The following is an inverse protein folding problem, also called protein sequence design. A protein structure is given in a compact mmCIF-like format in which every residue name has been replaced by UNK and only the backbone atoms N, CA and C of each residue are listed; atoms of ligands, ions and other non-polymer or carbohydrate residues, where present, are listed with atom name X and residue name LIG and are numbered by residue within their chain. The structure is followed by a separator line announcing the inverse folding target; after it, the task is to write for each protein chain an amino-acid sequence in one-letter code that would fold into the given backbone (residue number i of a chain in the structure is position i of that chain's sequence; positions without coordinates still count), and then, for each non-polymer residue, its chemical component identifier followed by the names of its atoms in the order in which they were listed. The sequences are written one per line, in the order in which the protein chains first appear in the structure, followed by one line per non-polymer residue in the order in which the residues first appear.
data_IF_110822696848
#
_entry.id   IF_110822696848
#
_cell.length_a   1.000
_cell.length_b   1.000
_cell.length_c   1.000
_cell.angle_alpha   90.00
_cell.angle_beta   90.00
_cell.angle_gamma   90.00
#
_symmetry.space_group_name_H-M   'P 1'
#
loop_
_entity.id
_entity.type
_entity.pdbx_description
1 polymer ?
#
# COMPACT_ATOMS: atom_id res chain seq x y z
N UNK A 1 -37.42 1.24 6.39
CA UNK A 1 -37.31 1.06 4.97
C UNK A 1 -35.71 0.98 4.40
N UNK A 2 -34.84 -0.07 4.32
CA UNK A 2 -33.69 -0.42 4.85
C UNK A 2 -33.17 -0.04 3.71
N UNK A 3 -32.23 0.71 2.89
CA UNK A 3 -31.66 0.54 2.07
C UNK A 3 -30.00 -0.67 2.12
N UNK A 4 -29.88 -1.61 1.60
CA UNK A 4 -28.70 -2.64 1.37
C UNK A 4 -28.38 -1.60 0.48
N UNK A 5 -26.94 -1.25 0.81
CA UNK A 5 -25.85 -0.66 -0.69
C UNK A 5 -25.15 -1.99 -0.65
N UNK A 6 -24.88 -3.09 -0.93
CA UNK A 6 -24.78 -3.85 -1.60
C UNK A 6 -23.33 -3.09 -2.22
N UNK A 7 -21.79 -3.15 -1.63
CA UNK A 7 -20.96 -2.91 -2.56
C UNK A 7 -20.38 -4.09 -3.04
N UNK A 8 -21.44 -4.74 -4.05
CA UNK A 8 -20.67 -5.29 -4.84
C UNK A 8 -19.35 -5.13 -5.82
N UNK A 9 -18.47 -5.47 -5.43
CA UNK A 9 -17.32 -5.64 -6.11
C UNK A 9 -17.48 -5.89 -7.82
N UNK A 10 -17.25 -4.60 -8.36
CA UNK A 10 -16.96 -4.02 -9.93
C UNK A 10 -15.95 -4.78 -10.28
N UNK A 11 -15.68 -5.79 -10.50
CA UNK A 11 -14.85 -6.71 -11.44
C UNK A 11 -15.22 -6.24 -12.61
N UNK A 12 -13.87 -5.56 -13.23
CA UNK A 12 -14.24 -5.35 -14.74
C UNK A 12 -14.40 -6.35 -15.46
N UNK A 13 -15.10 -6.95 -16.34
CA UNK A 13 -15.53 -8.52 -17.12
C UNK A 13 -13.82 -8.74 -17.72
N UNK A 14 -12.71 -9.33 -17.37
CA UNK A 14 -11.87 -9.85 -17.64
C UNK A 14 -10.27 -9.94 -17.34
N UNK A 15 -10.88 -9.21 -16.59
CA UNK A 15 -9.48 -9.05 -15.33
C UNK A 15 -9.77 -10.48 -14.11
N UNK A 16 -8.22 -10.65 -14.13
CA UNK A 16 -7.93 -12.27 -12.84
C UNK A 16 -7.89 -11.10 -11.93
N UNK A 17 -8.96 -11.59 -10.31
CA UNK A 17 -9.29 -11.22 -9.36
C UNK A 17 -7.87 -11.38 -8.17
N UNK A 18 -7.63 -10.11 -7.70
CA UNK A 18 -6.18 -9.55 -7.50
C UNK A 18 -5.93 -10.58 -6.26
N UNK A 19 -6.94 -11.07 -5.51
CA UNK A 19 -6.86 -12.50 -4.19
C UNK A 19 -6.41 -13.58 -5.08
N UNK A 20 -7.19 -13.61 -5.99
CA UNK A 20 -6.47 -15.25 -6.91
C UNK A 20 -4.84 -15.18 -7.37
N UNK A 21 -4.93 -14.03 -8.14
CA UNK A 21 -3.72 -13.76 -8.66
C UNK A 21 -2.58 -13.36 -6.89
N UNK A 22 -3.09 -13.18 -6.48
CA UNK A 22 -1.94 -13.70 -4.88
C UNK A 22 -1.82 -14.93 -4.24
N UNK A 23 -2.88 -15.49 -4.11
CA UNK A 23 -2.89 -16.97 -3.76
C UNK A 23 -2.24 -18.05 -4.95
N UNK A 24 -2.40 -17.70 -5.92
CA UNK A 24 -1.80 -18.35 -7.21
C UNK A 24 -0.11 -18.36 -7.22
N UNK A 25 0.08 -17.20 -6.64
CA UNK A 25 1.21 -17.05 -6.84
C UNK A 25 2.20 -17.26 -5.55
N UNK A 26 1.64 -17.36 -4.76
CA UNK A 26 1.89 -18.00 -3.40
C UNK A 26 2.11 -19.28 -3.29
N UNK A 27 1.35 -20.33 -3.92
CA UNK A 27 1.37 -21.60 -4.25
C UNK A 27 2.37 -22.01 -4.93
N UNK A 28 2.65 -21.11 -6.31
CA UNK A 28 3.69 -21.66 -7.15
C UNK A 28 4.84 -20.92 -6.71
N UNK A 29 5.11 -20.00 -5.47
CA UNK A 29 6.54 -19.90 -5.01
C UNK A 29 6.79 -20.82 -4.17
N UNK A 30 5.49 -21.05 -3.43
CA UNK A 30 5.94 -22.25 -1.61
C UNK A 30 5.38 -23.60 -1.69
N UNK A 31 4.72 -23.71 -3.07
CA UNK A 31 4.30 -24.88 -3.41
C UNK A 31 2.77 -25.54 -2.39
N UNK A 32 1.97 -24.50 -1.43
CA UNK A 32 1.30 -24.39 -0.53
C UNK A 32 0.64 -22.97 -0.79
N UNK A 33 -0.61 -22.92 -0.62
CA UNK A 33 -1.00 -21.39 0.35
C UNK A 33 -0.88 -21.55 1.77
N UNK A 34 -0.25 -20.64 2.61
CA UNK A 34 -0.72 -20.66 4.26
C UNK A 34 -1.98 -20.47 4.75
N UNK A 35 -2.52 -21.54 5.69
CA UNK A 35 -3.74 -20.90 6.02
C UNK A 35 -3.92 -19.35 7.10
N UNK A 36 -2.60 -19.41 7.38
CA UNK A 36 -3.03 -17.67 8.04
C UNK A 36 -2.81 -16.83 7.15
N UNK A 37 -2.71 -16.85 5.47
CA UNK A 37 -2.94 -15.66 4.49
C UNK A 37 -4.12 -15.90 3.94
N UNK A 38 -4.35 -17.09 4.07
CA UNK A 38 -6.24 -17.09 3.66
C UNK A 38 -6.52 -16.09 4.33
N UNK A 39 -6.87 -16.44 5.67
CA UNK A 39 -7.30 -15.91 7.11
C UNK A 39 -7.35 -14.28 6.73
N UNK A 40 -6.43 -14.31 6.63
CA UNK A 40 -5.38 -12.53 7.05
C UNK A 40 -6.29 -11.71 6.14
N UNK A 41 -6.47 -12.22 4.84
CA UNK A 41 -7.01 -11.60 3.63
C UNK A 41 -8.37 -11.12 3.96
N UNK A 42 -8.88 -12.26 4.34
CA UNK A 42 -10.26 -12.59 4.84
C UNK A 42 -10.71 -11.02 5.91
N UNK A 43 -9.77 -11.44 7.07
CA UNK A 43 -10.14 -10.57 8.25
C UNK A 43 -10.03 -8.84 7.66
N UNK A 44 -9.02 -8.95 6.99
CA UNK A 44 -8.79 -7.50 6.49
C UNK A 44 -9.40 -6.89 5.23
N UNK A 45 -10.37 -7.74 4.43
CA UNK A 45 -11.23 -7.26 3.91
C UNK A 45 -12.69 -7.46 4.54
N UNK A 46 -12.46 -7.47 5.86
CA UNK A 46 -13.99 -7.17 6.95
C UNK A 46 -13.40 -6.48 7.43
N UNK A 47 -12.52 -5.73 7.54
CA UNK A 47 -11.74 -4.48 8.25
C UNK A 47 -12.01 -3.47 7.60
N UNK A 48 -11.80 -3.17 6.13
CA UNK A 48 -12.02 -2.53 5.11
C UNK A 48 -13.52 -2.57 4.72
N UNK A 49 -14.19 -3.09 5.23
CA UNK A 49 -15.80 -3.47 4.63
C UNK A 49 -16.99 -2.81 6.39
N UNK A 50 -15.92 -2.47 7.17
CA UNK A 50 -16.67 -2.36 8.38
C UNK A 50 -17.01 -3.41 9.45
N UNK A 51 -16.84 -4.60 8.98
CA UNK A 51 -17.47 -5.91 9.86
C UNK A 51 -16.96 -5.96 10.86
N UNK A 52 -15.34 -5.18 11.24
CA UNK A 52 -14.88 -5.24 12.57
C UNK A 52 -15.81 -4.07 13.23
N UNK A 53 -15.66 -5.18 14.70
CA UNK A 53 -16.82 -4.15 15.41
C UNK A 53 -16.22 -2.55 15.65
N UNK A 54 -15.52 -2.62 16.24
CA UNK A 54 -13.81 -1.42 16.51
C UNK A 54 -14.38 -0.20 15.41
N UNK A 55 -14.50 -0.66 14.23
CA UNK A 55 -14.03 0.22 12.63
C UNK A 55 -15.49 0.49 11.59
N UNK A 56 -15.74 1.47 11.34
CA UNK A 56 -16.27 1.76 10.02
C UNK A 56 -15.86 1.24 9.09
N UNK A 57 -16.88 1.19 7.76
CA UNK A 57 -16.06 0.92 6.54
C UNK A 57 -15.51 1.88 6.09
N UNK A 58 -14.44 1.32 5.47
CA UNK A 58 -13.60 2.21 4.67
C UNK A 58 -14.10 3.49 3.73
N UNK A 59 -14.22 4.70 3.66
CA UNK A 59 -14.88 5.65 3.20
C UNK A 59 -14.10 6.43 1.63
N UNK A 60 -12.38 6.04 2.28
CA UNK A 60 -11.66 6.98 1.75
C UNK A 60 -11.90 6.34 0.05
N UNK A 61 -11.47 7.05 -1.03
CA UNK A 61 -11.38 6.87 -2.60
C UNK A 61 -9.99 6.80 -3.20
N UNK A 62 -8.86 6.80 -2.68
CA UNK A 62 -7.86 5.90 -2.66
C UNK A 62 -6.87 5.32 -2.23
N UNK A 63 -7.30 5.38 -1.03
CA UNK A 63 -6.49 4.52 -0.26
C UNK A 63 -7.21 3.50 0.46
N UNK A 64 -8.31 2.14 -0.70
CA UNK A 64 -9.44 1.67 -0.39
C UNK A 64 -8.50 0.54 -0.32
N UNK A 65 -9.66 -1.17 -0.29
CA UNK A 65 -8.88 -2.07 0.02
C UNK A 65 -8.46 -2.54 -1.29
N UNK A 66 -8.76 -2.03 -2.44
CA UNK A 66 -8.10 -2.34 -3.68
C UNK A 66 -6.81 -2.31 -4.04
N UNK A 67 -6.02 -0.86 -3.56
CA UNK A 67 -4.99 -0.29 -3.37
C UNK A 67 -3.95 -1.49 -2.25
N UNK A 68 -4.72 -1.63 -0.73
CA UNK A 68 -4.14 -2.48 -0.40
C UNK A 68 -3.78 -3.98 -0.72
N UNK A 69 -4.60 -4.16 -1.39
CA UNK A 69 -4.15 -5.70 -2.61
C UNK A 69 -3.73 -5.64 -3.83
N UNK A 70 -4.00 -4.65 -4.19
CA UNK A 70 -2.68 -4.40 -5.20
C UNK A 70 -1.04 -4.20 -4.91
N UNK A 71 -1.17 -3.34 -3.90
CA UNK A 71 0.63 -3.15 -2.96
C UNK A 71 0.73 -4.60 -2.78
N UNK A 72 -0.34 -5.26 -1.86
CA UNK A 72 0.41 -7.02 -1.22
C UNK A 72 0.73 -8.03 -2.65
N UNK A 73 0.12 -7.47 -3.46
CA UNK A 73 0.34 -8.25 -5.12
C UNK A 73 1.38 -7.67 -5.63
N UNK A 74 2.01 -6.18 -5.50
CA UNK A 74 3.22 -6.15 -5.81
C UNK A 74 4.59 -6.95 -5.12
N UNK A 75 4.27 -6.38 -3.63
CA UNK A 75 5.23 -7.10 -2.90
C UNK A 75 5.49 -8.64 -3.65
N UNK A 76 4.48 -9.57 -3.43
CA UNK A 76 4.75 -10.78 -3.58
C UNK A 76 5.31 -11.13 -4.92
N UNK A 77 5.26 -10.25 -5.85
CA UNK A 77 6.44 -10.16 -7.01
C UNK A 77 7.06 -10.00 -7.38
N UNK A 78 7.72 -8.74 -6.25
CA UNK A 78 8.78 -8.48 -5.92
C UNK A 78 9.57 -9.61 -4.93
N UNK A 79 9.16 -10.21 -4.57
CA UNK A 79 10.14 -11.15 -3.67
C UNK A 79 9.94 -12.70 -4.35
N UNK A 80 9.14 -12.91 -5.09
CA UNK A 80 9.36 -14.18 -5.92
C UNK A 80 10.09 -13.86 -7.01
N UNK A 81 10.36 -12.32 -7.74
CA UNK A 81 11.52 -11.61 -8.44
C UNK A 81 13.10 -11.47 -7.98
N UNK A 82 12.97 -11.96 -6.15
CA UNK A 82 14.14 -11.84 -5.48
C UNK A 82 14.54 -12.99 -5.29
N UNK A 83 13.93 -13.82 -4.93
CA UNK A 83 13.90 -15.45 -4.72
C UNK A 83 14.45 -16.31 -5.85
N UNK A 84 13.77 -15.44 -7.35
CA UNK A 84 14.22 -16.53 -8.37
C UNK A 84 15.83 -15.75 -8.86
N UNK A 85 16.26 -14.52 -8.23
CA UNK A 85 17.77 -13.61 -8.26
C UNK A 85 18.61 -14.26 -7.55
N UNK A 86 18.04 -14.63 -6.14
CA UNK A 86 19.01 -14.71 -5.22
C UNK A 86 18.39 -16.75 -4.46
N UNK A 87 18.71 -17.65 -5.73
CA UNK A 87 18.38 -18.52 -4.79
C UNK A 87 19.15 -19.36 -3.86
N UNK A 88 20.34 -19.14 -3.37
CA UNK A 88 20.86 -19.46 -2.41
C UNK A 88 20.12 -18.49 -0.48
N UNK A 89 19.36 -17.12 -0.87
CA UNK A 89 18.68 -16.56 -0.09
C UNK A 89 17.58 -16.12 -0.63
N UNK A 90 16.68 -17.28 -0.12
CA UNK A 90 15.32 -16.89 -0.77
C UNK A 90 14.75 -16.60 0.93
N UNK A 91 13.50 -15.07 0.36
CA UNK A 91 12.78 -15.23 1.48
C UNK A 91 11.43 -16.34 2.10
N UNK A 92 11.72 -16.63 2.84
CA UNK A 92 10.71 -17.97 2.78
C UNK A 92 9.71 -17.67 3.46
N UNK A 93 8.46 -18.72 3.37
CA UNK A 93 7.02 -18.26 3.70
C UNK A 93 6.19 -17.58 4.41
N UNK A 94 7.38 -17.77 5.59
CA UNK A 94 6.90 -16.59 6.97
C UNK A 94 6.89 -15.31 6.81
N UNK A 95 8.32 -15.48 6.08
CA UNK A 95 8.83 -13.62 6.65
C UNK A 95 7.86 -13.01 4.92
N UNK A 96 7.48 -13.98 4.39
CA UNK A 96 6.70 -13.43 2.94
C UNK A 96 5.35 -13.35 3.52
N UNK A 97 4.68 -14.09 4.43
CA UNK A 97 3.22 -14.04 5.09
C UNK A 97 3.15 -12.58 5.47
N UNK A 98 4.33 -12.95 6.88
CA UNK A 98 4.25 -11.19 7.76
C UNK A 98 4.46 -9.65 6.66
N UNK A 99 4.98 -9.94 5.50
CA UNK A 99 5.15 -8.78 4.62
C UNK A 99 4.24 -8.30 3.56
N UNK A 100 3.14 -9.54 3.26
CA UNK A 100 1.90 -9.41 2.85
C UNK A 100 0.95 -8.79 3.73
N UNK A 101 1.16 -8.95 5.42
CA UNK A 101 0.46 -9.04 6.69
C UNK A 101 0.34 -7.22 6.26
N UNK A 102 1.68 -6.73 6.63
CA UNK A 102 2.28 -5.30 6.47
C UNK A 102 1.63 -4.56 5.44
N UNK A 103 1.63 -5.30 4.07
CA UNK A 103 1.11 -4.76 2.97
C UNK A 103 -0.60 -4.22 2.73
N UNK A 104 -0.83 -5.18 3.29
CA UNK A 104 -2.61 -5.37 3.53
C UNK A 104 -3.73 -4.21 4.51
N UNK A 105 -2.40 -3.95 5.36
CA UNK A 105 -2.39 -2.92 6.79
C UNK A 105 -1.93 -1.56 6.35
N UNK A 106 -0.94 -1.35 5.65
CA UNK A 106 -0.12 0.09 5.64
C UNK A 106 -1.03 0.67 5.17
N UNK A 107 -1.96 0.97 5.03
CA UNK A 107 -3.40 2.61 4.97
C UNK A 107 -4.59 1.75 5.93
N UNK A 108 -4.45 1.17 6.21
CA UNK A 108 -5.69 0.26 7.56
C UNK A 108 -5.95 1.76 8.57
N UNK A 109 -5.00 2.25 8.49
CA UNK A 109 -4.81 3.77 9.50
C UNK A 109 -5.90 4.91 8.46
N UNK A 110 -6.43 4.79 8.02
CA UNK A 110 -7.54 5.62 6.95
C UNK A 110 -8.98 5.31 7.68
N UNK A 111 -8.93 4.21 8.06
CA UNK A 111 -10.50 3.49 8.26
C UNK A 111 -10.64 4.19 9.85
N UNK A 112 -12.01 4.44 9.88
CA UNK A 112 -12.42 5.44 11.21
C UNK A 112 -13.04 4.55 11.82
N UNK A 113 -12.66 5.21 12.84
CA UNK A 113 -12.82 4.50 14.55
C UNK A 113 -14.59 4.05 14.76
N UNK A 114 -15.45 3.48 15.17
CA UNK A 114 -16.87 2.78 14.99
C UNK A 114 -17.38 4.34 16.07
N UNK A 115 -18.10 4.62 15.21
CA UNK A 115 -19.00 5.27 15.56
C UNK A 115 -18.59 7.18 15.18
N UNK A 116 -17.32 6.88 14.70
CA UNK A 116 -16.63 8.51 13.70
C UNK A 116 -16.94 9.00 12.46
N UNK A 117 -18.20 9.76 12.88
CA UNK A 117 -18.79 10.32 11.51
C UNK A 117 -18.33 11.21 10.74
N UNK A 118 -17.46 12.03 11.38
CA UNK A 118 -16.92 13.41 10.91
C UNK A 118 -16.06 13.09 9.88
N UNK A 119 -16.55 13.10 8.50
CA UNK A 119 -15.35 12.85 7.41
C UNK A 119 -15.31 11.96 6.89
N UNK A 120 -14.86 11.09 5.88
CA UNK A 120 -14.66 9.69 5.39
C UNK A 120 -13.11 9.03 5.49
N UNK A 121 -11.99 9.81 6.24
CA UNK A 121 -11.00 9.33 6.93
C UNK A 121 -9.74 9.67 6.56
N UNK A 122 -9.60 11.02 5.27
CA UNK A 122 -8.58 11.72 4.62
C UNK A 122 -8.23 12.73 5.63
N UNK A 123 -9.03 13.08 6.83
CA UNK A 123 -8.56 13.55 7.97
C UNK A 123 -6.87 12.58 9.11
N UNK A 124 -6.51 11.77 8.75
CA UNK A 124 -5.82 10.40 8.98
C UNK A 124 -5.13 10.39 8.21
N UNK A 125 -4.66 11.00 7.30
CA UNK A 125 -3.54 10.89 6.45
C UNK A 125 -2.13 11.55 6.95
N UNK A 126 -2.35 12.58 7.88
CA UNK A 126 -0.82 12.70 8.63
C UNK A 126 -0.69 11.28 9.47
N UNK A 127 -1.67 10.73 10.25
CA UNK A 127 -1.14 9.96 10.86
C UNK A 127 -1.80 7.95 10.96
N UNK A 128 -2.05 7.86 9.36
CA UNK A 128 -2.50 6.66 9.23
C UNK A 128 -1.62 5.75 9.33
N UNK A 129 -0.07 6.18 8.91
CA UNK A 129 0.84 4.59 9.39
C UNK A 129 1.03 4.55 10.81
N UNK A 130 0.87 5.24 11.88
CA UNK A 130 0.64 5.22 12.98
C UNK A 130 -0.51 4.09 13.35
N UNK A 131 -1.57 4.51 12.73
CA UNK A 131 -2.88 3.93 13.16
C UNK A 131 -3.04 2.80 12.56
N UNK A 132 -2.19 2.07 11.30
CA UNK A 132 -2.59 0.93 10.61
C UNK A 132 -1.08 -0.17 11.49
N UNK A 133 -0.12 0.90 11.82
CA UNK A 133 0.74 -0.06 13.12
C UNK A 133 -0.08 -0.61 14.28
N UNK A 134 -0.73 0.42 14.51
CA UNK A 134 -1.44 -0.19 16.21
C UNK A 134 -2.85 -1.14 15.35
N UNK A 135 -3.47 -1.25 14.27
CA UNK A 135 -4.54 -2.30 14.03
C UNK A 135 -3.86 -3.55 13.52
N UNK A 136 -2.64 -3.64 12.58
CA UNK A 136 -1.87 -4.62 12.35
C UNK A 136 -1.49 -5.38 13.76
N UNK A 137 -1.04 -4.49 14.93
CA UNK A 137 -0.42 -5.37 15.87
C UNK A 137 -1.27 -5.89 16.87
N UNK A 138 -2.85 -5.24 17.08
CA UNK A 138 -3.78 -5.69 17.83
C UNK A 138 -4.60 -6.74 17.00
N UNK A 139 -4.23 -7.05 15.23
CA UNK A 139 -4.83 -8.28 15.25
C UNK A 139 -3.69 -9.21 14.91
N UNK A 140 -2.68 -9.24 15.14
CA UNK A 140 -1.42 -9.97 14.64
C UNK A 140 -1.45 -10.92 16.22
N UNK A 141 -1.63 -9.76 17.16
CA UNK A 141 -1.64 -10.03 18.55
C UNK A 141 -3.00 -11.63 19.01
N UNK A 142 -4.23 -11.19 18.19
CA UNK A 142 -5.40 -11.65 19.03
C UNK A 142 -5.83 -13.13 18.24
N UNK A 143 -4.81 -12.66 16.85
CA UNK A 143 -4.98 -14.22 15.74
C UNK A 143 -3.78 -14.99 16.20
N UNK A 144 -3.02 -14.72 17.33
CA UNK A 144 -2.16 -15.55 18.01
C UNK A 144 -0.66 -15.93 16.83
N UNK A 145 -0.17 -14.88 16.11
CA UNK A 145 1.27 -14.68 15.26
C UNK A 145 2.29 -14.72 16.17
N UNK A 146 3.53 -14.72 16.14
CA UNK A 146 4.35 -14.47 16.94
C UNK A 146 4.96 -12.99 16.91
N UNK A 147 5.42 -12.99 18.22
CA UNK A 147 5.92 -11.07 18.63
C UNK A 147 6.73 -10.71 17.40
N UNK A 148 7.65 -11.54 16.67
CA UNK A 148 8.29 -11.17 15.93
C UNK A 148 7.88 -10.80 14.36
N UNK A 149 6.84 -11.30 13.92
CA UNK A 149 5.88 -10.96 13.01
C UNK A 149 5.21 -9.57 13.62
N UNK A 150 4.78 -9.30 14.37
CA UNK A 150 3.80 -8.10 15.25
C UNK A 150 5.08 -6.69 14.95
N UNK A 151 6.52 -7.25 15.56
CA UNK A 151 7.78 -6.13 15.56
C UNK A 151 8.33 -6.16 14.05
N UNK A 152 8.00 -6.88 13.04
CA UNK A 152 8.31 -6.75 11.59
C UNK A 152 7.05 -5.92 10.62
N UNK A 153 6.10 -6.61 10.82
CA UNK A 153 4.60 -5.71 10.20
C UNK A 153 4.85 -4.18 10.76
N UNK A 154 4.73 -4.11 12.00
CA UNK A 154 5.05 -2.77 12.50
C UNK A 154 5.95 -2.06 11.46
N UNK A 155 7.30 -2.07 11.68
CA UNK A 155 8.52 -1.40 11.14
C UNK A 155 8.55 -1.49 9.69
N UNK A 156 8.10 -2.35 8.77
CA UNK A 156 7.53 -2.45 7.63
C UNK A 156 6.39 -1.34 7.76
N UNK A 157 5.40 -1.16 7.79
CA UNK A 157 4.45 -0.51 7.90
C UNK A 157 4.92 0.52 8.23
N UNK A 158 5.90 1.24 9.45
CA UNK A 158 6.37 2.50 9.02
C UNK A 158 6.90 2.74 8.15
N UNK A 159 7.67 1.99 7.28
CA UNK A 159 8.77 2.35 6.09
C UNK A 159 7.57 3.25 5.11
N UNK A 160 6.27 3.44 5.37
CA UNK A 160 5.27 3.66 4.35
C UNK A 160 5.44 5.54 4.84
N UNK A 161 5.71 5.64 6.00
CA UNK A 161 5.85 7.30 6.42
C UNK A 161 6.57 8.17 5.21
N UNK A 162 6.02 8.61 4.24
CA UNK A 162 7.02 9.46 3.54
C UNK A 162 7.53 10.39 4.07
N UNK A 163 7.16 11.17 4.50
CA UNK A 163 7.87 12.20 5.10
C UNK A 163 8.67 12.32 6.15
N UNK A 164 9.07 10.93 7.00
CA UNK A 164 10.28 10.53 7.49
C UNK A 164 11.74 9.99 6.34
N UNK A 165 12.51 10.03 6.45
CA UNK A 165 13.56 9.21 6.50
C UNK A 165 13.68 7.88 6.63
N UNK A 166 14.10 7.10 5.57
CA UNK A 166 13.26 5.47 5.01
C UNK A 166 14.89 5.03 6.46
N UNK A 167 15.40 5.79 7.40
CA UNK A 167 16.47 5.01 8.48
C UNK A 167 15.90 4.88 9.51
N UNK A 168 14.60 4.34 9.97
CA UNK A 168 13.73 4.04 10.88
C UNK A 168 14.60 2.99 11.59
N UNK A 169 14.93 2.62 12.69
CA UNK A 169 15.54 1.37 13.49
C UNK A 169 15.51 0.26 13.40
N UNK A 170 15.74 -0.32 11.85
CA UNK A 170 16.43 -1.34 11.07
C UNK A 170 17.14 -2.43 11.93
N UNK A 171 18.03 -1.52 13.21
CA UNK A 171 18.89 -2.71 14.11
C UNK A 171 18.28 -3.68 14.48
N UNK A 172 16.83 -3.48 14.68
CA UNK A 172 16.34 -4.88 15.03
C UNK A 172 16.19 -5.80 14.66
N UNK A 173 15.87 -5.52 12.90
CA UNK A 173 15.40 -6.43 11.97
C UNK A 173 17.55 -7.12 11.40
N UNK A 174 17.16 -8.47 11.21
CA UNK A 174 18.20 -9.47 10.62
C UNK A 174 18.65 -8.86 9.25
N UNK A 175 19.29 -9.32 8.17
CA UNK A 175 19.74 -9.06 6.64
C UNK A 175 18.12 -9.04 6.07
N UNK A 176 17.59 -10.65 6.00
CA UNK A 176 16.61 -10.52 4.87
C UNK A 176 15.19 -9.92 5.17
N UNK A 177 15.20 -9.74 6.67
CA UNK A 177 14.05 -8.86 7.15
C UNK A 177 13.93 -7.98 6.53
N UNK A 178 15.09 -6.92 6.98
CA UNK A 178 15.54 -5.75 6.20
C UNK A 178 15.18 -5.51 4.62
N UNK A 179 15.72 -6.63 3.99
CA UNK A 179 15.30 -6.60 2.37
C UNK A 179 13.82 -6.40 2.10
N UNK A 180 13.61 -7.55 3.33
CA UNK A 180 11.59 -7.39 3.27
C UNK A 180 11.12 -6.31 3.16
N UNK A 181 10.92 -5.83 4.36
CA UNK A 181 10.63 -4.58 4.83
C UNK A 181 10.44 -3.70 3.58
N UNK A 182 11.50 -3.27 3.07
CA UNK A 182 11.86 -2.24 1.46
C UNK A 182 11.52 -2.66 0.77
N UNK A 183 10.43 -3.50 1.01
CA UNK A 183 9.55 -4.28 -0.40
C UNK A 183 8.38 -3.73 -0.30
N UNK A 184 7.98 -3.40 1.03
CA UNK A 184 6.58 -2.57 1.02
C UNK A 184 6.52 -1.59 0.52
N UNK A 185 7.25 -0.58 0.90
CA UNK A 185 7.10 0.84 0.27
C UNK A 185 8.09 0.80 -1.07
N UNK A 186 8.83 0.16 -1.95
CA UNK A 186 8.93 0.00 -3.30
C UNK A 186 7.61 -0.27 -3.53
N UNK A 187 7.07 -1.42 -3.31
CA UNK A 187 5.93 -2.00 -3.84
C UNK A 187 4.52 -1.52 -3.87
N UNK A 188 4.44 -0.12 -2.90
CA UNK A 188 3.50 1.49 -2.80
C UNK A 188 3.58 2.16 -3.45
N UNK A 189 4.54 2.48 -3.22
CA UNK A 189 5.15 3.76 -4.48
C UNK A 189 5.08 3.31 -5.86
N UNK A 190 5.53 2.04 -6.46
CA UNK A 190 5.34 1.37 -7.94
C UNK A 190 3.83 1.07 -8.28
N UNK A 191 3.56 0.57 -7.16
CA UNK A 191 2.14 -0.02 -7.62
C UNK A 191 1.05 1.04 -7.55
N UNK A 192 1.39 2.36 -6.37
CA UNK A 192 0.16 3.59 -6.86
C UNK A 192 0.97 4.14 -8.44
N UNK A 193 2.07 4.30 -8.87
CA UNK A 193 2.10 4.95 -10.29
C UNK A 193 2.24 4.06 -11.34
N UNK A 194 2.14 2.49 -11.08
CA UNK A 194 1.90 1.66 -12.29
C UNK A 194 -0.08 1.10 -12.11
N UNK A 195 -0.59 2.32 -11.53
CA UNK A 195 -2.08 1.38 -11.79
C UNK A 195 -2.64 2.38 -13.17
N UNK A 196 -2.96 1.69 -13.33
CA UNK A 196 -3.88 1.87 -15.04
C UNK A 196 -4.71 3.02 -14.69
N UNK A 197 -5.48 2.75 -13.77
CA UNK A 197 -6.47 3.94 -13.48
C UNK A 197 -5.81 4.97 -12.77
N UNK A 198 -4.47 4.92 -12.36
CA UNK A 198 -3.83 6.21 -11.82
C UNK A 198 -4.24 7.46 -11.92
N UNK A 199 -4.67 8.02 -13.08
CA UNK A 199 -5.53 9.11 -13.60
C UNK A 199 -6.82 9.69 -12.74
N UNK A 200 -7.53 8.54 -12.90
CA UNK A 200 -8.93 8.66 -12.64
C UNK A 200 -8.92 9.01 -11.06
N UNK A 201 -8.01 7.70 -10.35
CA UNK A 201 -7.51 7.97 -8.67
C UNK A 201 -7.22 9.34 -8.11
N UNK A 202 -6.76 10.03 -9.16
CA UNK A 202 -6.19 11.31 -8.26
C UNK A 202 -7.18 12.45 -7.68
N UNK A 203 -8.69 12.02 -8.39
CA UNK A 203 -9.22 13.19 -7.88
C UNK A 203 -9.93 12.62 -6.80
N UNK A 204 -9.65 11.22 -6.59
CA UNK A 204 -10.20 10.61 -4.95
C UNK A 204 -9.27 11.09 -3.93
N UNK A 205 -7.71 10.91 -4.54
CA UNK A 205 -6.38 11.61 -3.78
C UNK A 205 -6.89 13.17 -3.67
N UNK A 206 -7.41 13.95 -3.91
CA UNK A 206 -7.58 15.16 -3.84
C UNK A 206 -8.26 15.27 -2.90
N UNK A 207 -9.45 14.38 -2.59
CA UNK A 207 -10.58 14.69 -2.25
C UNK A 207 -10.30 14.12 -0.03
N UNK A 208 -9.28 13.48 -0.21
CA UNK A 208 -8.90 12.66 1.01
C UNK A 208 -7.40 13.86 1.53
N UNK A 209 -6.73 14.94 0.85
CA UNK A 209 -6.15 15.79 0.97
C UNK A 209 -6.73 17.18 1.31
N UNK A 210 -7.89 17.33 0.68
CA UNK A 210 -8.58 18.34 1.15
C UNK A 210 -9.87 18.22 2.40
N UNK A 211 -9.86 17.01 2.66
CA UNK A 211 -10.44 16.53 4.44
C UNK A 211 -9.48 16.63 5.18
N UNK A 212 -7.99 16.33 5.49
CA UNK A 212 -6.86 16.45 5.39
C UNK A 212 -6.76 18.03 6.26
N UNK A 213 -6.71 18.63 4.92
CA UNK A 213 -6.25 20.72 5.26
C UNK A 213 -7.41 21.20 6.12
N UNK A 214 -8.68 20.43 6.14
CA UNK A 214 -10.00 20.73 6.62
C UNK A 214 -9.75 20.59 8.34
N UNK A 215 -9.10 19.26 8.54
CA UNK A 215 -8.98 18.80 9.89
C UNK A 215 -8.15 19.59 10.36
N UNK A 216 -6.77 20.00 9.85
CA UNK A 216 -5.41 20.52 10.46
C UNK A 216 -5.86 22.02 10.26
N UNK A 217 -6.85 22.97 9.81
CA UNK A 217 -6.80 24.06 9.98
C UNK A 217 -7.70 24.35 11.57
N UNK A 218 -8.40 23.08 12.04
CA UNK A 218 -9.04 22.97 13.23
C UNK A 218 -8.01 22.74 14.33
N UNK A 219 -6.88 21.57 14.02
CA UNK A 219 -5.91 21.71 14.91
C UNK A 219 -4.53 22.66 14.87
N UNK A 220 -4.76 23.79 15.49
CA UNK A 220 -3.98 24.79 15.58
C UNK A 220 -2.36 24.37 16.05
N UNK A 221 -1.97 23.15 16.22
CA UNK A 221 -0.78 22.49 16.18
C UNK A 221 0.17 22.49 14.85
N UNK A 222 1.56 23.04 14.88
CA UNK A 222 2.56 23.33 13.83
C UNK A 222 2.57 21.50 13.03
N UNK A 223 2.35 21.41 12.16
CA UNK A 223 3.00 19.94 11.58
C UNK A 223 4.03 19.96 11.29
N UNK A 224 4.68 18.98 11.61
CA UNK A 224 6.15 18.84 11.03
C UNK A 224 6.48 18.09 9.74
N UNK A 225 7.14 18.72 9.22
CA UNK A 225 7.23 17.77 7.84
C UNK A 225 5.58 18.16 6.75
N UNK A 226 5.33 18.56 6.85
CA UNK A 226 4.02 19.65 6.07
C UNK A 226 3.60 18.44 4.49
N UNK A 227 2.33 17.80 4.48
CA UNK A 227 1.90 17.37 3.24
C UNK A 227 1.71 18.93 2.03
N UNK A 228 2.18 18.71 1.01
CA UNK A 228 2.11 19.89 0.67
C UNK A 228 0.95 19.96 -0.09
N UNK A 229 0.19 21.53 0.05
CA UNK A 229 -1.09 21.72 0.16
C UNK A 229 -1.39 21.91 -1.74
N UNK A 230 -1.92 21.33 -2.43
CA UNK A 230 -2.72 21.47 -3.42
C UNK A 230 -4.07 22.21 -3.99
N UNK A 231 -4.51 22.89 -4.77
CA UNK A 231 -6.05 23.83 -4.77
C UNK A 231 -6.77 22.83 -5.63
N UNK A 232 -6.10 21.57 -6.41
CA UNK A 232 -6.87 20.91 -7.46
C UNK A 232 -6.38 19.56 -7.75
N UNK A 233 -7.02 18.54 -8.12
CA UNK A 233 -6.66 17.49 -8.82
C UNK A 233 -5.91 17.15 -9.50
N UNK A 234 -6.11 18.90 -10.45
CA UNK A 234 -5.14 19.00 -11.94
C UNK A 234 -3.92 19.33 -11.71
N UNK A 235 -3.70 20.08 -10.20
CA UNK A 235 -2.60 20.57 -9.74
C UNK A 235 -1.48 19.23 -9.41
N UNK A 236 -2.35 18.09 -8.71
CA UNK A 236 -1.65 17.20 -8.46
C UNK A 236 -0.90 16.59 -9.57
N UNK A 237 -2.06 16.48 -10.97
CA UNK A 237 -1.72 15.61 -12.23
C UNK A 237 -0.74 16.65 -12.66
N UNK A 238 -0.56 17.70 -12.79
CA UNK A 238 0.19 18.39 -13.58
C UNK A 238 2.03 18.35 -12.34
N UNK A 239 2.00 18.14 -10.98
CA UNK A 239 3.33 17.61 -10.49
C UNK A 239 3.73 16.18 -10.95
N UNK A 240 3.30 15.60 -10.94
CA UNK A 240 3.26 13.56 -11.28
C UNK A 240 4.75 13.58 -11.70
N UNK A 241 4.87 14.30 -12.69
CA UNK A 241 6.69 13.80 -13.37
C UNK A 241 7.59 15.20 -12.34
N UNK A 242 7.17 15.92 -11.73
CA UNK A 242 8.56 16.42 -10.44
C UNK A 242 8.15 15.59 -9.97
N UNK A 243 7.51 14.74 -8.68
CA UNK A 243 7.13 13.97 -7.66
C UNK A 243 8.21 12.60 -7.77
N UNK A 244 7.84 12.24 -9.46
CA UNK A 244 8.33 10.49 -9.54
C UNK A 244 9.95 10.99 -9.49
N UNK A 245 10.42 12.07 -10.43
CA UNK A 245 12.19 12.47 -10.07
C UNK A 245 12.74 12.61 -9.41
N UNK A 246 11.83 13.70 -8.31
CA UNK A 246 12.53 14.52 -7.34
C UNK A 246 12.22 13.68 -5.98
N UNK A 247 10.72 12.86 -5.76
CA UNK A 247 10.48 12.05 -4.47
C UNK A 247 11.06 10.80 -4.61
N UNK A 248 9.64 9.96 -5.73
CA UNK A 248 9.44 8.16 -5.99
C UNK A 248 11.44 8.05 -6.05
N UNK A 249 11.86 8.27 -7.42
CA UNK A 249 13.29 7.74 -8.16
C UNK A 249 13.99 7.60 -6.77
N UNK A 250 14.17 8.98 -6.27
CA UNK A 250 15.71 8.90 -5.09
C UNK A 250 15.01 8.29 -3.85
N UNK A 251 13.69 7.87 -3.66
CA UNK A 251 12.88 7.10 -2.76
C UNK A 251 13.31 5.33 -2.74
N UNK A 252 13.44 4.96 -4.42
CA UNK A 252 13.15 4.21 -5.15
C UNK A 252 14.84 3.27 -4.52
N UNK A 253 15.83 4.50 -4.59
CA UNK A 253 17.26 4.22 -4.51
C UNK A 253 17.51 3.66 -3.20
N UNK A 254 17.04 4.72 -2.21
CA UNK A 254 17.51 4.59 -0.82
C UNK A 254 16.91 3.37 -0.25
N UNK A 255 15.86 2.63 -0.64
CA UNK A 255 15.19 1.40 -0.52
C UNK A 255 15.55 0.00 -1.16
N UNK A 256 16.79 0.52 -2.27
CA UNK A 256 17.60 -0.24 -2.70
C UNK A 256 17.71 -0.88 -4.39
N UNK A 257 16.82 -0.33 -4.74
CA UNK A 257 15.98 -0.44 -6.64
C UNK A 257 15.14 -1.60 -6.41
N UNK A 258 14.47 -2.05 -5.39
CA UNK A 258 14.34 -3.41 -5.19
C UNK A 258 12.97 -3.44 -6.19
N UNK A 259 12.13 -2.66 -6.82
CA UNK A 259 11.90 -3.07 -8.01
C UNK A 259 11.68 -3.45 -9.37
N UNK A 260 13.11 -3.48 -9.37
CA UNK A 260 14.09 -4.21 -10.36
C UNK A 260 13.71 -5.31 -10.61
N UNK A 261 13.13 -6.15 -9.24
CA UNK A 261 12.78 -7.45 -9.55
C UNK A 261 12.00 -8.29 -10.03
N UNK A 262 10.93 -7.09 -9.96
CA UNK A 262 9.57 -7.06 -11.12
C UNK A 262 10.36 -7.89 -12.49
N UNK A 263 11.29 -6.63 -12.84
CA UNK A 263 11.58 -7.53 -14.30
C UNK A 263 12.16 -8.58 -14.07
N UNK A 264 12.63 -9.27 -13.13
CA UNK A 264 12.98 -10.99 -13.17
C UNK A 264 11.84 -11.47 -12.94
N UNK A 265 10.95 -11.29 -11.69
CA UNK A 265 9.39 -11.46 -11.74
C UNK A 265 8.88 -12.21 -13.46
N UNK A 266 8.91 -10.98 -14.14
CA UNK A 266 8.06 -11.24 -15.44
C UNK A 266 9.20 -11.70 -16.52
N UNK A 267 10.36 -11.98 -16.45
CA UNK A 267 11.47 -12.35 -17.17
C UNK A 267 11.69 -11.82 -18.46
N UNK A 268 10.96 -12.93 -19.47
CA UNK A 268 10.83 -11.83 -21.04
C UNK A 268 9.41 -11.16 -21.35
N UNK A 269 8.43 -11.38 -20.40
CA UNK A 269 7.32 -10.94 -20.50
C UNK A 269 7.77 -9.38 -20.37
N UNK A 270 6.54 -9.17 -21.00
CA UNK A 270 6.37 -7.41 -20.40
C UNK A 270 6.13 -6.69 -18.74
N UNK A 271 7.24 -5.96 -18.89
CA UNK A 271 6.56 -5.62 -16.84
C UNK A 271 5.19 -4.28 -17.14
N UNK A 272 3.87 -4.96 -16.47
CA UNK A 272 2.78 -3.74 -16.43
C UNK A 272 3.69 -2.81 -15.73
N UNK A 273 4.05 -2.82 -14.47
CA UNK A 273 4.00 -1.71 -13.64
C UNK A 273 5.10 -0.54 -14.45
N UNK A 274 6.10 -0.75 -14.85
CA UNK A 274 7.23 -0.33 -16.09
C UNK A 274 6.25 0.47 -16.76
N UNK A 275 5.35 -0.25 -18.13
CA UNK A 275 4.67 0.16 -19.20
C UNK A 275 3.88 1.08 -18.28
N UNK A 276 3.15 0.70 -17.47
CA UNK A 276 2.11 2.06 -17.05
C UNK A 276 2.85 3.07 -16.03
N UNK A 277 3.80 2.93 -15.24
CA UNK A 277 4.20 4.04 -14.99
C UNK A 277 4.99 4.64 -16.03
N UNK A 278 5.55 4.65 -17.44
CA UNK A 278 5.81 5.35 -18.28
C UNK A 278 4.48 5.79 -18.93
N UNK A 279 3.60 5.22 -18.94
CA UNK A 279 2.34 5.73 -20.06
C UNK A 279 1.46 7.03 -18.66
N UNK A 280 1.49 6.94 -17.84
CA UNK A 280 0.99 7.69 -16.97
C UNK A 280 1.75 8.89 -16.85
N UNK A 281 3.29 9.13 -16.67
CA UNK A 281 4.05 9.77 -16.75
C UNK A 281 3.86 10.80 -18.09
N UNK A 282 4.11 10.18 -18.99
CA UNK A 282 3.81 10.54 -20.35
C UNK A 282 2.50 11.29 -20.76
N UNK A 283 1.22 10.96 -20.05
CA UNK A 283 0.07 11.54 -20.43
C UNK A 283 -0.23 13.21 -19.91
N UNK A 284 0.71 13.33 -18.91
CA UNK A 284 0.64 14.44 -17.81
C UNK A 284 1.75 15.37 -18.40
N UNK A 285 2.98 15.21 -19.15
CA UNK A 285 3.98 15.53 -19.66
C UNK A 285 3.89 16.83 -20.96
N UNK A 286 2.12 15.65 -22.00
CA UNK A 286 1.42 16.54 -22.83
C UNK A 286 0.63 17.46 -22.54
N UNK A 287 -0.10 17.47 -21.39
CA UNK A 287 -0.82 18.12 -20.61
C UNK A 287 -0.30 19.89 -20.83
N UNK A 288 0.85 19.57 -20.09
CA UNK A 288 1.77 20.92 -19.97
C UNK A 288 2.22 21.73 -21.28
N UNK A 289 2.07 21.51 -22.54
CA UNK A 289 2.18 22.41 -23.92
C UNK A 289 0.94 22.37 -24.51
N UNK A 290 -0.20 22.60 -23.95
CA UNK A 290 -1.73 22.43 -24.72
C UNK A 290 -2.32 23.70 -24.19
#
# INVERSE_FOLDING_TARGET
MDAEHNNQHSTTPGQPDGKELLFGLTRSEYGHLPPRLEKLLADVADLYAGRWPSHEACEVEYHDFVHALDVALAVARIMAGWNRANPDDRIGVELYTWTVAAALFHDAGYIKDKGDRDGHGGKFTITHVRRGMTMAEEYLRRSGWPERAALFVATAIALTDYRQPPTMDLGRLNAQERIAARMLPTADLIGQFGDKHYAAKIDGLFAEFQEMYAHQQQDQRPTVNPVPMFRSAQEIRNTIDEFYNNFVSPRLAEFGHLERYLDVFYGQQANPYRTNITANLNKYRNSKGS
#
